data_IF_772766289025
#
_entry.id   IF_772766289025
#
_cell.length_a   1.000
_cell.length_b   1.000
_cell.length_c   1.000
_cell.angle_alpha   90.00
_cell.angle_beta   90.00
_cell.angle_gamma   90.00
#
_symmetry.space_group_name_H-M   'P 1'
#
loop_
_entity.id
_entity.type
_entity.pdbx_description
1 polymer ?
#
# COMPACT_ATOMS: atom_id res chain seq x y z
N UNK A 1 0.24 12.89 -9.52
CA UNK A 1 -0.67 12.85 -10.64
C UNK A 1 -1.52 13.85 -10.58
N UNK A 2 -2.28 15.32 -11.43
CA UNK A 2 -2.63 16.61 -10.83
C UNK A 2 -4.63 16.10 -10.30
N UNK A 3 -4.69 16.91 -9.38
CA UNK A 3 -5.97 16.86 -9.07
C UNK A 3 -6.86 17.01 -10.82
N UNK A 4 -8.09 16.30 -10.18
CA UNK A 4 -9.15 16.32 -11.31
C UNK A 4 -8.64 15.83 -12.46
N UNK A 5 -8.05 14.35 -12.03
CA UNK A 5 -7.49 13.93 -13.54
C UNK A 5 -8.69 12.72 -13.82
N UNK A 6 -9.19 12.12 -14.46
CA UNK A 6 -10.58 11.27 -14.54
C UNK A 6 -9.98 9.84 -14.39
N UNK A 7 -8.76 9.81 -14.83
CA UNK A 7 -8.00 8.26 -14.56
C UNK A 7 -7.17 8.15 -13.35
N UNK A 8 -7.56 9.15 -11.88
CA UNK A 8 -6.26 9.21 -11.15
C UNK A 8 -6.55 7.72 -10.57
N UNK A 9 -7.31 7.22 -10.25
CA UNK A 9 -7.78 5.96 -8.99
C UNK A 9 -7.37 5.09 -9.80
N UNK A 10 -7.47 4.64 -11.24
CA UNK A 10 -7.10 3.50 -12.15
C UNK A 10 -5.47 3.35 -12.43
N UNK A 11 -4.83 4.53 -12.19
CA UNK A 11 -3.29 4.72 -12.28
C UNK A 11 -2.71 4.53 -10.90
N UNK A 12 -3.08 4.95 -10.31
CA UNK A 12 -2.94 4.57 -8.51
C UNK A 12 -2.62 3.36 -8.15
N UNK A 13 -4.38 2.97 -8.24
CA UNK A 13 -4.21 1.52 -8.28
C UNK A 13 -3.68 0.69 -9.36
N UNK A 14 -3.05 0.65 -10.29
CA UNK A 14 -2.48 0.15 -11.05
C UNK A 14 -1.10 0.28 -10.47
N UNK A 15 -0.71 1.23 -9.82
CA UNK A 15 1.13 1.53 -8.84
C UNK A 15 0.89 0.25 -8.02
N UNK A 16 -0.19 0.38 -7.04
CA UNK A 16 0.21 0.27 -5.76
C UNK A 16 0.22 -1.64 -5.92
N UNK A 17 -1.07 -2.16 -6.72
CA UNK A 17 -1.31 -3.30 -7.54
C UNK A 17 0.28 -4.23 -7.73
N UNK A 18 1.11 -3.47 -8.63
CA UNK A 18 2.40 -3.60 -9.45
C UNK A 18 3.53 -3.69 -8.17
N UNK A 19 3.39 -2.93 -7.39
CA UNK A 19 4.51 -2.47 -6.32
C UNK A 19 4.33 -3.80 -5.24
N UNK A 20 3.37 -3.42 -4.61
CA UNK A 20 2.37 -4.37 -3.55
C UNK A 20 2.23 -5.76 -3.56
N UNK A 21 1.97 -5.64 -5.38
CA UNK A 21 1.92 -8.32 -5.70
C UNK A 21 2.42 -8.90 -4.46
N UNK A 22 3.17 -8.45 -3.82
CA UNK A 22 3.74 -9.60 -3.58
C UNK A 22 3.11 -9.68 -1.91
N UNK A 23 2.51 -9.12 -1.66
CA UNK A 23 1.85 -8.29 0.02
C UNK A 23 -0.05 -8.38 -0.10
N UNK A 24 -0.24 -8.34 -1.19
CA UNK A 24 -1.65 -8.27 -1.86
C UNK A 24 -2.36 -9.34 -1.66
N UNK A 25 -3.27 -9.59 -0.77
CA UNK A 25 -3.85 -10.75 -0.44
C UNK A 25 -3.37 -11.77 0.88
N UNK A 26 -1.82 -11.24 1.15
CA UNK A 26 -1.26 -12.15 1.99
C UNK A 26 -1.24 -11.32 3.37
N UNK A 27 -0.72 -10.36 3.47
CA UNK A 27 -0.64 -9.01 4.49
C UNK A 27 -1.14 -7.89 4.46
N UNK A 28 -2.03 -7.82 3.12
CA UNK A 28 -2.39 -6.86 2.60
C UNK A 28 -3.11 -6.50 1.73
N UNK A 29 -4.77 -5.83 2.03
CA UNK A 29 -5.46 -5.20 1.33
C UNK A 29 -5.64 -4.05 0.84
N UNK A 30 -6.08 -4.11 -0.06
CA UNK A 30 -6.33 -2.43 -1.24
C UNK A 30 -7.44 -2.28 -1.48
N UNK A 31 -7.68 -0.84 -1.20
CA UNK A 31 -9.33 -0.17 -1.50
C UNK A 31 -8.93 1.17 -1.61
N UNK A 32 -9.01 1.11 -3.19
CA UNK A 32 -8.77 2.78 -4.03
C UNK A 32 -8.02 3.16 -3.94
N UNK A 33 -7.78 4.17 -2.83
CA UNK A 33 -6.48 5.03 -1.83
C UNK A 33 -6.50 4.30 -0.64
N UNK A 34 -7.43 3.35 -0.28
CA UNK A 34 -7.03 3.29 1.26
C UNK A 34 -5.95 1.64 1.17
N UNK A 35 -4.90 1.33 2.30
CA UNK A 35 -4.00 0.05 2.25
C UNK A 35 -4.55 0.05 4.04
N UNK A 36 -4.90 -1.69 3.86
CA UNK A 36 -5.19 -2.16 5.04
C UNK A 36 -3.75 -3.39 5.18
N UNK A 37 -2.95 -2.93 5.90
CA UNK A 37 -1.93 -3.96 6.68
C UNK A 37 -2.29 -5.08 7.99
N UNK A 38 -3.04 -6.78 7.77
CA UNK A 38 -3.33 -7.55 8.13
C UNK A 38 -2.13 -8.62 8.42
N UNK A 39 -2.67 -8.88 9.82
CA UNK A 39 -1.71 -10.15 10.58
C UNK A 39 -2.75 -10.90 11.19
N UNK A 40 -1.97 -12.27 11.83
CA UNK A 40 -2.84 -12.52 12.75
C UNK A 40 -1.99 -12.89 14.16
N UNK A 41 -0.80 -12.19 14.03
CA UNK A 41 -0.43 -11.76 15.58
C UNK A 41 0.01 -10.48 15.65
N UNK A 42 0.44 -10.21 17.13
CA UNK A 42 0.85 -8.49 17.14
C UNK A 42 2.18 -8.66 16.42
N UNK A 43 3.46 -9.72 17.05
CA UNK A 43 4.22 -9.98 16.64
C UNK A 43 4.70 -9.86 14.91
N UNK A 44 3.93 -10.53 14.44
CA UNK A 44 4.02 -10.58 13.35
C UNK A 44 3.66 -9.69 12.29
N UNK A 45 2.75 -8.52 13.11
CA UNK A 45 2.15 -7.61 12.59
C UNK A 45 3.60 -6.64 12.35
N UNK A 46 4.15 -6.33 13.04
CA UNK A 46 5.57 -5.64 13.60
C UNK A 46 6.69 -5.79 12.22
N UNK A 47 6.35 -7.05 11.64
CA UNK A 47 6.96 -7.44 10.60
C UNK A 47 6.45 -6.88 9.21
N UNK A 48 5.37 -7.50 9.18
CA UNK A 48 3.95 -7.43 8.06
C UNK A 48 4.48 -5.53 7.68
N UNK A 49 4.25 -4.80 9.14
CA UNK A 49 4.35 -3.26 8.54
C UNK A 49 5.89 -2.59 8.26
N UNK A 50 6.67 -3.59 9.01
CA UNK A 50 7.97 -3.03 8.29
C UNK A 50 8.72 -3.48 6.74
N UNK A 51 8.06 -4.46 6.40
CA UNK A 51 8.08 -4.86 4.75
C UNK A 51 6.92 -3.91 3.98
N UNK A 52 5.85 -3.66 4.84
CA UNK A 52 5.37 -2.67 4.08
C UNK A 52 5.71 -0.86 3.62
N UNK A 53 6.18 -0.87 5.20
CA UNK A 53 7.45 0.44 5.11
C UNK A 53 8.72 0.07 4.22
N UNK A 54 9.26 -0.43 3.91
CA UNK A 54 10.17 -0.86 3.02
C UNK A 54 9.95 -1.03 1.50
N UNK A 55 8.80 -0.85 1.46
CA UNK A 55 8.16 -0.92 0.17
C UNK A 55 7.45 0.48 -0.45
N UNK A 56 7.05 1.23 0.70
CA UNK A 56 6.74 2.56 0.74
C UNK A 56 8.33 3.46 0.09
N UNK A 57 8.89 2.82 1.00
CA UNK A 57 10.27 3.56 1.07
C UNK A 57 11.15 3.67 -0.06
N UNK A 58 11.16 2.26 -0.57
CA UNK A 58 11.64 2.15 -1.61
C UNK A 58 11.42 2.73 -3.37
N UNK A 59 10.21 3.21 -3.40
CA UNK A 59 9.14 3.46 -4.17
C UNK A 59 8.90 5.30 -3.96
N UNK A 60 9.50 5.71 -2.71
CA UNK A 60 8.81 6.97 -2.58
C UNK A 60 7.74 6.95 -1.99
N UNK A 61 6.95 6.85 -2.27
CA UNK A 61 5.58 6.85 -1.57
C UNK A 61 5.38 7.26 -0.03
N UNK A 62 4.68 8.22 0.38
CA UNK A 62 4.16 9.03 0.88
C UNK A 62 2.94 8.83 2.08
N UNK A 63 2.82 8.31 2.89
CA UNK A 63 1.48 8.09 3.43
C UNK A 63 1.12 9.56 4.26
N UNK A 64 -0.20 9.78 4.43
CA UNK A 64 -0.55 11.15 5.40
C UNK A 64 -0.81 10.78 6.81
N UNK A 65 0.29 11.07 7.54
CA UNK A 65 0.06 10.86 8.97
C UNK A 65 -1.25 11.49 9.72
N UNK A 66 -2.01 11.93 8.99
CA UNK A 66 -2.91 12.73 9.49
C UNK A 66 -4.25 12.08 10.16
#
# INVERSE_FOLDING_TARGET
>A
MPFGLKNAGVTYQRLVNRIFSRQIGRNMEVYVDDMLTKSTTAERHLEDLKETFDVLRRYKMKLNPS
#
